data_IF_428612819920
#
_entry.id   IF_428612819920
#
_cell.length_a   1.000
_cell.length_b   1.000
_cell.length_c   1.000
_cell.angle_alpha   90.00
_cell.angle_beta   90.00
_cell.angle_gamma   90.00
#
_symmetry.space_group_name_H-M   'P 1'
#
loop_
_entity.id
_entity.type
_entity.pdbx_description
1 polymer ?
#
# COMPACT_ATOMS: atom_id res chain seq x y z
N UNK A 1 -29.94 -13.25 56.12
CA UNK A 1 -30.79 -13.07 55.51
C UNK A 1 -30.10 -13.33 53.73
N UNK A 2 -30.35 -14.32 52.87
CA UNK A 2 -30.04 -14.46 52.09
C UNK A 2 -30.64 -13.68 50.56
N UNK A 3 -29.23 -13.33 50.29
CA UNK A 3 -29.55 -12.35 48.95
C UNK A 3 -29.89 -12.92 47.81
N UNK A 4 -31.17 -11.82 47.22
CA UNK A 4 -31.88 -12.84 45.76
C UNK A 4 -30.83 -13.42 45.11
N UNK A 5 -31.53 -14.60 43.91
CA UNK A 5 -31.28 -15.15 42.89
C UNK A 5 -31.19 -14.23 42.16
N UNK A 6 -30.18 -13.48 41.47
CA UNK A 6 -30.13 -12.79 39.62
C UNK A 6 -30.21 -13.90 38.66
N UNK A 7 -31.36 -14.18 37.96
CA UNK A 7 -31.64 -14.94 36.84
C UNK A 7 -30.43 -14.50 35.64
N UNK A 8 -29.72 -15.56 35.04
CA UNK A 8 -29.33 -15.75 34.05
C UNK A 8 -30.22 -15.09 33.15
N UNK A 9 -30.51 -14.31 32.47
CA UNK A 9 -30.80 -13.68 31.00
C UNK A 9 -29.59 -14.28 30.03
N UNK A 10 -29.54 -15.09 29.54
CA UNK A 10 -28.73 -15.47 28.19
C UNK A 10 -28.93 -14.75 27.16
N UNK A 11 -28.47 -13.84 27.28
CA UNK A 11 -28.33 -12.93 25.95
C UNK A 11 -27.53 -13.46 24.86
N UNK A 12 -28.84 -13.85 23.87
CA UNK A 12 -28.32 -14.74 22.47
C UNK A 12 -28.00 -13.39 21.11
N UNK A 13 -26.78 -12.88 21.50
CA UNK A 13 -26.07 -12.66 20.26
C UNK A 13 -26.20 -13.34 19.23
N UNK A 14 -27.33 -12.91 18.19
CA UNK A 14 -27.48 -13.21 16.84
C UNK A 14 -26.70 -12.72 15.40
N UNK A 15 -25.83 -13.16 15.03
CA UNK A 15 -25.43 -12.14 14.11
C UNK A 15 -25.78 -12.65 12.61
N UNK A 16 -25.95 -11.59 11.67
CA UNK A 16 -26.94 -11.44 10.41
C UNK A 16 -25.85 -11.67 9.55
N UNK A 17 -25.37 -12.32 8.57
CA UNK A 17 -24.23 -12.01 7.19
C UNK A 17 -25.25 -12.46 5.90
N UNK A 18 -25.12 -11.24 5.18
CA UNK A 18 -25.80 -11.07 3.98
C UNK A 18 -24.79 -11.54 2.37
N UNK A 19 -24.38 -12.41 2.11
CA UNK A 19 -23.64 -13.18 1.23
C UNK A 19 -24.33 -12.30 -0.38
N UNK A 20 -24.03 -11.72 -0.92
CA UNK A 20 -24.09 -11.33 -2.07
C UNK A 20 -23.23 -11.97 -3.25
N UNK A 21 -24.00 -13.04 -4.52
CA UNK A 21 -22.77 -13.30 -5.26
C UNK A 21 -23.46 -12.73 -6.50
N UNK A 22 -22.51 -12.27 -7.42
CA UNK A 22 -22.19 -11.13 -8.82
C UNK A 22 -23.31 -12.19 -9.53
N UNK A 23 -23.90 -13.71 -9.94
CA UNK A 23 -24.46 -14.30 -10.58
C UNK A 23 -26.12 -14.59 -10.23
N UNK A 24 -26.40 -13.83 -9.31
CA UNK A 24 -27.88 -13.93 -9.02
C UNK A 24 -28.58 -14.17 -7.59
N UNK A 25 -29.73 -13.61 -7.37
CA UNK A 25 -29.78 -13.73 -6.18
C UNK A 25 -30.09 -15.02 -5.56
N UNK A 26 -29.42 -15.19 -4.30
CA UNK A 26 -29.53 -16.39 -3.80
C UNK A 26 -29.83 -15.67 -2.27
N UNK A 27 -30.53 -15.21 -1.91
CA UNK A 27 -31.10 -15.15 -0.47
C UNK A 27 -31.14 -16.05 0.37
N UNK A 28 -29.75 -16.98 0.72
CA UNK A 28 -29.72 -18.02 1.93
C UNK A 28 -29.59 -16.77 2.90
N UNK A 29 -30.63 -16.76 4.37
CA UNK A 29 -30.29 -16.78 5.65
C UNK A 29 -29.92 -17.13 6.34
N UNK A 30 -28.25 -17.03 6.61
CA UNK A 30 -28.21 -18.17 7.98
C UNK A 30 -28.08 -17.61 9.07
N UNK A 31 -29.13 -18.21 9.90
CA UNK A 31 -28.72 -18.04 11.33
C UNK A 31 -27.99 -18.65 12.07
N UNK A 32 -26.42 -18.24 12.52
CA UNK A 32 -25.95 -18.82 13.36
C UNK A 32 -25.36 -18.56 14.58
N UNK A 33 -26.50 -19.97 15.50
CA UNK A 33 -26.23 -20.07 17.00
C UNK A 33 -25.06 -19.54 17.40
N UNK A 34 -24.96 -18.75 18.12
CA UNK A 34 -23.10 -18.99 19.23
C UNK A 34 -23.19 -19.66 20.08
N UNK A 35 -22.41 -20.66 20.13
CA UNK A 35 -22.04 -21.57 21.21
C UNK A 35 -20.52 -21.20 21.63
N UNK A 36 -20.45 -22.21 22.94
CA UNK A 36 -19.15 -21.29 23.31
C UNK A 36 -17.75 -21.96 22.75
N UNK A 37 -17.56 -22.62 21.68
CA UNK A 37 -16.52 -23.26 21.51
C UNK A 37 -16.76 -23.41 19.40
N UNK A 38 -16.93 -22.31 19.39
CA UNK A 38 -17.27 -22.05 17.80
C UNK A 38 -15.84 -21.56 17.14
N UNK A 39 -15.58 -22.40 16.29
CA UNK A 39 -14.59 -22.26 14.89
C UNK A 39 -15.06 -21.40 13.96
N UNK A 40 -14.84 -19.78 13.62
CA UNK A 40 -14.83 -19.14 12.52
C UNK A 40 -14.49 -19.90 11.22
N UNK A 41 -13.54 -20.64 11.31
CA UNK A 41 -12.89 -20.97 9.72
C UNK A 41 -13.84 -22.43 9.27
N UNK A 42 -14.36 -23.20 10.40
CA UNK A 42 -15.06 -24.29 10.11
C UNK A 42 -16.64 -23.38 9.68
N UNK A 43 -16.96 -22.70 10.04
CA UNK A 43 -18.40 -21.85 9.53
C UNK A 43 -18.04 -21.16 8.09
N UNK A 44 -17.78 -20.93 8.07
CA UNK A 44 -16.92 -20.40 6.73
C UNK A 44 -16.63 -21.29 5.84
N UNK A 45 -16.43 -22.67 6.05
CA UNK A 45 -16.33 -23.67 4.82
C UNK A 45 -17.66 -24.33 4.60
N UNK A 46 -18.17 -24.38 5.57
CA UNK A 46 -19.53 -25.14 6.28
C UNK A 46 -20.74 -24.43 5.12
N UNK A 47 -20.28 -23.26 4.94
CA UNK A 47 -21.36 -22.40 3.58
C UNK A 47 -21.00 -23.26 2.23
N UNK A 48 -20.21 -24.08 2.00
CA UNK A 48 -20.33 -24.84 0.67
C UNK A 48 -20.25 -26.10 0.78
N UNK A 49 -20.27 -26.81 -0.12
CA UNK A 49 -20.85 -28.38 -0.18
C UNK A 49 -19.83 -29.08 0.57
N UNK A 50 -18.34 -28.89 0.35
CA UNK A 50 -17.60 -29.57 0.62
C UNK A 50 -16.01 -28.23 0.31
N UNK A 51 -15.23 -28.94 1.24
CA UNK A 51 -13.91 -28.26 1.27
C UNK A 51 -12.94 -27.98 -0.22
N UNK A 52 -12.74 -28.93 -1.42
CA UNK A 52 -12.73 -28.64 -2.24
C UNK A 52 -13.68 -27.42 -3.22
N UNK A 53 -14.83 -27.35 -2.72
CA UNK A 53 -15.47 -26.34 -3.60
C UNK A 53 -15.32 -25.24 -2.84
N UNK A 54 -14.58 -25.00 -1.52
CA UNK A 54 -14.15 -23.58 -0.84
C UNK A 54 -13.21 -23.36 -1.77
N UNK A 55 -12.23 -24.43 -1.87
CA UNK A 55 -11.40 -23.88 -2.38
C UNK A 55 -10.75 -23.32 -3.99
N UNK A 56 -11.60 -23.82 -4.75
CA UNK A 56 -12.26 -23.53 -5.79
C UNK A 56 -12.78 -22.23 -6.06
N UNK A 57 -13.72 -22.07 -4.86
CA UNK A 57 -14.56 -20.48 -4.83
C UNK A 57 -13.10 -19.64 -4.44
N UNK A 58 -12.63 -20.01 -3.37
CA UNK A 58 -11.15 -18.79 -3.13
C UNK A 58 -10.06 -18.96 -4.10
N UNK A 59 -10.23 -19.66 -4.88
CA UNK A 59 -9.00 -19.54 -6.30
C UNK A 59 -9.95 -18.39 -7.13
N UNK A 60 -10.80 -18.76 -7.47
CA UNK A 60 -11.70 -18.07 -8.31
C UNK A 60 -12.09 -16.39 -8.03
N UNK A 61 -11.78 -16.11 -6.48
CA UNK A 61 -11.79 -14.71 -6.28
C UNK A 61 -10.81 -13.86 -5.76
N UNK A 62 -10.04 -14.58 -6.33
CA UNK A 62 -8.13 -13.98 -6.28
C UNK A 62 -7.85 -13.60 -7.03
N UNK A 63 -7.02 -12.30 -7.64
CA UNK A 63 -6.50 -11.99 -8.80
C UNK A 63 -4.85 -12.90 -8.98
N UNK A 64 -4.74 -12.99 -9.84
CA UNK A 64 -3.38 -13.18 -10.17
C UNK A 64 -2.56 -12.45 -10.69
N UNK A 65 -1.12 -11.50 -10.62
CA UNK A 65 -0.29 -10.92 -11.58
C UNK A 65 -0.26 -11.15 -12.95
N UNK A 66 -0.52 -10.60 -14.02
CA UNK A 66 -0.53 -10.99 -15.59
C UNK A 66 0.91 -11.55 -15.82
N UNK A 67 1.52 -12.57 -16.67
CA UNK A 67 2.49 -13.41 -16.30
C UNK A 67 3.38 -12.56 -17.15
N UNK A 68 3.19 -11.62 -18.01
CA UNK A 68 4.50 -10.89 -18.28
C UNK A 68 4.61 -9.47 -17.37
N UNK A 69 3.63 -8.73 -16.87
CA UNK A 69 3.98 -8.17 -15.64
C UNK A 69 4.99 -8.45 -14.89
N UNK A 70 5.13 -10.02 -14.20
CA UNK A 70 5.62 -10.72 -13.77
C UNK A 70 7.24 -10.69 -14.01
N UNK A 71 7.33 -11.14 -15.41
CA UNK A 71 8.68 -11.25 -16.20
C UNK A 71 9.09 -10.12 -16.10
N UNK A 72 8.37 -8.91 -16.76
CA UNK A 72 8.95 -7.38 -16.66
C UNK A 72 9.72 -7.17 -15.43
N UNK A 73 9.18 -7.14 -14.56
CA UNK A 73 9.26 -6.69 -12.97
C UNK A 73 10.57 -7.29 -12.40
N UNK A 74 10.14 -8.63 -12.69
CA UNK A 74 11.91 -9.70 -12.78
C UNK A 74 13.13 -9.22 -13.35
N UNK A 75 12.49 -8.99 -14.53
CA UNK A 75 13.58 -7.77 -15.73
C UNK A 75 14.09 -7.03 -14.74
N UNK A 76 13.50 -6.24 -14.19
CA UNK A 76 13.52 -4.54 -13.78
C UNK A 76 14.62 -4.85 -12.42
N UNK A 77 13.90 -5.72 -11.38
CA UNK A 77 14.60 -6.22 -10.54
C UNK A 77 15.98 -7.19 -10.93
N UNK A 78 16.20 -7.44 -11.97
CA UNK A 78 17.56 -7.71 -11.87
C UNK A 78 18.83 -6.65 -12.23
N UNK A 79 18.09 -6.23 -13.45
CA UNK A 79 18.87 -4.60 -14.13
C UNK A 79 18.97 -4.39 -12.59
N UNK A 80 18.58 -3.57 -12.35
CA UNK A 80 18.75 -3.17 -10.45
C UNK A 80 19.92 -3.71 -9.82
N UNK A 81 19.51 -5.07 -9.41
CA UNK A 81 20.85 -5.85 -9.12
C UNK A 81 22.49 -5.64 -9.86
N UNK A 82 22.03 -5.92 -10.71
CA UNK A 82 23.65 -5.65 -11.76
C UNK A 82 23.60 -4.37 -11.93
N UNK A 83 23.44 -3.04 -11.88
CA UNK A 83 23.71 -1.79 -11.95
C UNK A 83 24.20 -1.25 -10.95
N UNK A 84 24.01 -2.46 -9.15
CA UNK A 84 24.24 -2.41 -8.17
C UNK A 84 23.56 -1.17 -7.71
N UNK A 85 22.20 -1.05 -8.25
CA UNK A 85 20.93 -0.73 -7.59
C UNK A 85 20.44 -1.39 -5.79
N UNK A 86 19.36 -0.49 -5.26
CA UNK A 86 18.86 -1.35 -4.32
C UNK A 86 17.69 -1.58 -4.41
N UNK A 87 17.21 -2.95 -3.60
CA UNK A 87 16.06 -3.50 -3.60
C UNK A 87 15.14 -3.29 -2.62
N UNK A 88 14.06 -3.28 -2.40
CA UNK A 88 13.08 -2.26 -1.36
C UNK A 88 13.10 -3.88 -0.26
N UNK A 89 12.88 -3.54 0.73
CA UNK A 89 13.07 -4.34 1.61
C UNK A 89 11.72 -3.87 3.25
N UNK A 90 11.05 -4.57 3.71
CA UNK A 90 10.27 -4.47 4.73
C UNK A 90 11.07 -4.78 6.13
N UNK A 91 11.13 -3.75 6.90
CA UNK A 91 11.69 -3.47 8.17
C UNK A 91 11.05 -4.68 9.28
N UNK A 92 11.50 -5.99 9.41
CA UNK A 92 11.19 -6.64 10.25
C UNK A 92 11.99 -6.95 11.85
N UNK A 93 11.64 -7.38 12.66
CA UNK A 93 12.43 -7.89 13.95
C UNK A 93 13.39 -8.81 13.80
N UNK A 94 13.56 -9.73 12.89
CA UNK A 94 14.40 -11.16 12.21
C UNK A 94 15.05 -10.22 11.17
N UNK A 95 14.93 -8.98 11.20
CA UNK A 95 16.00 -9.22 9.29
C UNK A 95 17.44 -9.07 9.53
N UNK A 96 18.18 -9.20 10.99
CA UNK A 96 19.53 -8.97 10.91
C UNK A 96 19.87 -10.05 11.00
N UNK A 97 19.79 -11.28 10.72
CA UNK A 97 20.66 -12.65 10.60
C UNK A 97 20.81 -12.46 9.22
N UNK A 98 20.23 -12.44 7.99
CA UNK A 98 20.38 -12.35 6.78
C UNK A 98 20.97 -11.16 6.18
N UNK A 99 21.23 -10.14 6.67
CA UNK A 99 21.98 -8.85 6.24
C UNK A 99 23.37 -8.71 6.72
N UNK A 100 24.35 -7.98 6.01
CA UNK A 100 25.68 -7.40 6.68
C UNK A 100 25.90 -5.63 6.46
N UNK A 101 26.31 -5.01 6.98
CA UNK A 101 27.06 -4.08 6.61
C UNK A 101 28.35 -3.60 6.84
N UNK A 102 29.07 -3.42 6.36
CA UNK A 102 30.39 -3.73 5.84
C UNK A 102 31.33 -2.70 6.83
N UNK A 103 32.43 -3.05 7.87
CA UNK A 103 32.27 -2.93 9.38
C UNK A 103 31.67 -3.01 10.59
N UNK A 104 31.01 -3.34 10.64
CA UNK A 104 29.79 -3.55 11.51
C UNK A 104 29.75 -4.83 11.91
N UNK A 105 29.71 -5.14 13.55
CA UNK A 105 30.02 -6.50 13.84
C UNK A 105 28.24 -7.40 14.28
N UNK A 106 27.32 -6.31 14.00
CA UNK A 106 26.38 -6.87 14.81
C UNK A 106 25.18 -5.80 14.80
N UNK A 107 24.54 -6.53 13.62
CA UNK A 107 22.80 -5.72 13.15
C UNK A 107 21.56 -6.12 14.59
N UNK A 108 21.75 -7.07 14.61
CA UNK A 108 21.08 -8.04 15.63
C UNK A 108 20.53 -7.00 17.08
N UNK A 109 21.76 -5.73 17.38
CA UNK A 109 21.73 -5.01 18.43
C UNK A 109 20.98 -3.35 17.95
N UNK A 110 20.79 -3.16 16.76
CA UNK A 110 20.53 -2.48 15.83
C UNK A 110 18.74 -1.65 15.41
N UNK A 111 18.53 -0.51 15.93
CA UNK A 111 17.10 0.06 16.08
C UNK A 111 17.18 0.14 14.41
N UNK A 112 15.18 0.38 14.01
CA UNK A 112 14.97 0.51 12.73
C UNK A 112 15.45 2.04 11.99
N UNK A 113 15.96 2.62 12.70
CA UNK A 113 16.13 4.25 12.37
C UNK A 113 17.84 3.53 11.87
N UNK A 114 18.98 3.16 12.88
CA UNK A 114 20.11 2.45 12.23
C UNK A 114 19.69 1.74 11.55
N UNK A 115 19.32 0.71 10.77
CA UNK A 115 19.28 -0.04 10.16
C UNK A 115 18.84 0.42 8.68
N UNK A 116 17.99 2.00 8.32
CA UNK A 116 17.49 2.47 7.62
C UNK A 116 18.72 3.34 6.97
N UNK A 117 19.31 3.94 8.01
CA UNK A 117 20.54 5.17 7.55
C UNK A 117 21.69 4.07 7.22
N UNK A 118 21.63 2.83 7.61
CA UNK A 118 22.60 1.77 6.93
C UNK A 118 22.48 1.62 5.22
N UNK A 119 21.12 1.35 5.04
CA UNK A 119 20.36 1.27 3.55
C UNK A 119 20.55 2.53 2.85
N UNK A 120 19.88 3.29 3.56
CA UNK A 120 20.09 5.30 2.54
C UNK A 120 21.41 4.85 2.41
N UNK A 121 22.46 4.64 3.20
CA UNK A 121 24.58 5.29 2.96
C UNK A 121 24.41 3.62 1.77
N UNK A 122 23.66 2.88 1.36
CA UNK A 122 23.98 2.09 0.60
C UNK A 122 24.66 0.95 1.19
N UNK A 123 25.21 0.99 2.73
CA UNK A 123 25.71 -0.30 3.43
C UNK A 123 25.22 -1.36 3.86
N UNK A 124 23.81 -1.48 3.87
CA UNK A 124 23.48 -2.47 4.13
C UNK A 124 22.89 -3.32 2.57
N UNK A 125 23.59 -4.51 2.95
CA UNK A 125 23.46 -5.73 1.73
C UNK A 125 23.10 -7.06 2.41
N UNK A 126 21.87 -7.85 1.51
CA UNK A 126 21.58 -9.47 1.72
C UNK A 126 22.58 -9.77 1.64
N UNK A 127 23.00 -10.81 2.42
CA UNK A 127 24.13 -11.77 2.73
C UNK A 127 23.97 -12.91 1.74
N UNK A 128 23.42 -13.59 1.41
CA UNK A 128 23.53 -14.59 0.52
C UNK A 128 23.92 -14.12 -1.26
N UNK A 129 23.51 -13.24 -1.10
CA UNK A 129 23.93 -12.71 -2.99
C UNK A 129 24.38 -11.05 -3.43
N UNK A 130 25.13 -10.54 -1.56
CA UNK A 130 25.39 -9.24 -1.88
C UNK A 130 24.87 -7.85 -2.39
N UNK A 131 23.65 -8.01 -2.64
CA UNK A 131 22.71 -7.11 -3.15
C UNK A 131 22.15 -5.86 -1.64
N UNK A 132 22.26 -4.89 -2.48
CA UNK A 132 22.35 -3.45 -1.39
C UNK A 132 20.77 -3.44 -1.94
N UNK A 133 20.35 -3.26 -0.39
CA UNK A 133 18.75 -3.07 -0.02
C UNK A 133 18.96 -1.39 0.99
N UNK A 134 17.00 -1.14 0.62
CA UNK A 134 16.34 -0.09 0.96
C UNK A 134 14.88 -0.42 1.48
N UNK A 135 15.42 0.30 3.21
CA UNK A 135 14.16 -0.11 3.75
C UNK A 135 13.00 0.66 3.38
N UNK A 136 11.48 -0.21 3.09
CA UNK A 136 10.29 0.43 2.84
C UNK A 136 9.88 1.07 3.26
N UNK A 137 9.64 2.94 3.50
CA UNK A 137 8.88 3.75 4.59
C UNK A 137 7.71 3.05 5.28
N UNK A 138 6.15 2.40 4.49
CA UNK A 138 5.49 2.01 4.91
C UNK A 138 5.13 0.36 5.64
N UNK A 139 6.33 -0.08 4.64
CA UNK A 139 6.21 -1.96 4.85
C UNK A 139 5.65 -2.40 3.76
N UNK A 140 4.76 -1.75 2.59
CA UNK A 140 3.90 -2.27 1.60
C UNK A 140 4.45 -1.26 0.87
N UNK A 141 5.04 -0.89 0.27
CA UNK A 141 4.91 1.06 -0.69
C UNK A 141 5.36 0.33 -1.82
N UNK A 142 6.43 -0.51 -2.11
CA UNK A 142 7.41 -1.11 -3.12
C UNK A 142 6.11 -2.08 -3.73
N UNK A 143 5.78 -3.28 -2.56
CA UNK A 143 4.68 -4.08 -3.18
C UNK A 143 3.57 -3.06 -3.87
N UNK A 144 2.76 -2.42 -3.32
CA UNK A 144 1.69 -1.26 -3.84
C UNK A 144 2.27 -0.70 -5.38
N UNK A 145 3.78 -0.28 -5.59
CA UNK A 145 4.41 0.56 -6.71
C UNK A 145 4.34 -0.52 -7.94
N UNK A 146 4.57 -1.43 -7.81
CA UNK A 146 5.22 -2.71 -8.53
C UNK A 146 3.59 -3.46 -9.18
N UNK A 147 2.23 -3.52 -8.14
CA UNK A 147 1.27 -3.55 -8.99
C UNK A 147 0.75 -2.68 -9.54
N UNK A 148 0.72 -1.28 -9.35
CA UNK A 148 0.24 -0.09 -10.04
C UNK A 148 1.37 0.21 -11.14
N UNK A 149 2.53 -0.23 -11.49
CA UNK A 149 2.94 -0.31 -12.40
C UNK A 149 2.79 -0.82 -13.60
N UNK A 150 2.50 -2.32 -13.14
CA UNK A 150 2.08 -3.50 -13.63
C UNK A 150 0.73 -3.67 -14.33
N UNK A 151 -0.51 -2.61 -13.85
CA UNK A 151 -2.41 -2.53 -14.03
C UNK A 151 -3.06 -1.70 -13.65
N UNK A 152 -1.97 -0.35 -13.00
CA UNK A 152 -2.84 0.70 -12.73
C UNK A 152 -3.25 0.82 -11.69
N UNK A 153 -3.44 -0.32 -11.24
CA UNK A 153 -4.55 -0.39 -9.96
C UNK A 153 -3.61 0.30 -8.61
N UNK A 154 -4.33 1.01 -7.84
CA UNK A 154 -3.89 0.91 -6.42
C UNK A 154 -4.62 0.26 -5.57
N UNK A 155 -4.25 -0.59 -4.54
CA UNK A 155 -4.69 -1.84 -3.73
C UNK A 155 -3.66 -1.62 -2.51
N UNK A 156 -4.58 -1.83 -1.26
CA UNK A 156 -4.65 -1.64 0.14
C UNK A 156 -3.90 -0.63 0.74
N UNK A 157 -4.49 1.15 -0.47
CA UNK A 157 -4.28 1.94 0.49
C UNK A 157 -5.36 2.81 0.46
N UNK A 158 -5.82 3.99 1.09
CA UNK A 158 -6.76 4.95 1.09
C UNK A 158 -7.71 5.54 0.07
N UNK A 159 -6.12 5.24 -1.05
CA UNK A 159 -7.24 5.75 -2.45
C UNK A 159 -7.13 4.19 -3.51
N UNK A 160 -7.22 3.21 -3.27
CA UNK A 160 -7.60 1.71 -3.63
C UNK A 160 -8.62 2.06 -4.61
N UNK A 161 -7.94 1.81 -6.02
CA UNK A 161 -8.91 1.28 -6.91
C UNK A 161 -9.71 -0.04 -6.89
N UNK A 162 -9.12 -0.77 -6.48
CA UNK A 162 -10.19 -2.55 -6.17
C UNK A 162 -10.43 -2.13 -4.38
N UNK A 163 -11.32 -2.22 -4.35
CA UNK A 163 -12.38 -2.22 -2.97
C UNK A 163 -12.52 -3.63 -2.61
N UNK A 164 -12.14 -3.53 -0.70
CA UNK A 164 -11.78 -4.99 -0.63
C UNK A 164 -11.22 -6.06 -0.42
N UNK A 165 -9.97 -5.54 -1.35
CA UNK A 165 -8.95 -6.65 -1.88
C UNK A 165 -7.69 -6.01 -0.87
N UNK A 166 -6.57 -7.04 -0.98
CA UNK A 166 -5.62 -6.76 0.09
C UNK A 166 -4.55 -7.74 -0.43
N UNK A 167 -2.84 -7.43 -0.77
CA UNK A 167 -2.04 -7.87 -0.84
C UNK A 167 -1.56 -8.82 -0.26
N UNK A 168 -1.45 -10.35 -0.64
CA UNK A 168 -1.65 -11.24 -0.19
C UNK A 168 0.23 -12.31 -0.73
N UNK A 169 0.85 -12.09 0.22
CA UNK A 169 2.23 -12.65 -0.01
C UNK A 169 2.58 -14.22 0.48
N UNK A 170 2.49 -14.71 -1.28
CA UNK A 170 2.70 -16.32 -1.27
C UNK A 170 3.48 -17.11 -0.45
N UNK A 171 4.95 -16.75 -0.40
CA UNK A 171 6.03 -17.35 0.82
C UNK A 171 5.84 -16.53 2.01
N UNK A 172 5.52 -17.68 3.01
CA UNK A 172 5.16 -16.91 4.65
C UNK A 172 6.90 -16.99 4.44
N UNK A 173 7.08 -15.27 5.66
CA UNK A 173 8.07 -14.88 6.15
C UNK A 173 9.09 -14.32 5.05
N UNK A 174 8.74 -13.61 3.93
CA UNK A 174 9.86 -13.69 2.79
C UNK A 174 9.31 -12.44 2.95
N UNK A 175 8.93 -11.38 3.19
CA UNK A 175 8.64 -9.74 3.15
C UNK A 175 10.19 -9.37 3.53
N UNK A 176 11.17 -9.60 4.09
CA UNK A 176 12.13 -9.31 4.44
C UNK A 176 13.22 -9.97 3.46
N UNK A 177 12.99 -10.60 2.40
CA UNK A 177 14.05 -10.95 1.65
C UNK A 177 13.91 -9.70 0.34
N UNK A 178 14.75 -9.47 -0.37
CA UNK A 178 14.49 -8.44 -1.35
C UNK A 178 14.03 -8.99 -2.46
N UNK A 179 14.21 -10.44 -2.65
CA UNK A 179 13.90 -11.07 -4.15
C UNK A 179 12.60 -12.00 -4.14
N UNK A 180 12.10 -11.35 -2.63
CA UNK A 180 10.27 -11.82 -2.87
C UNK A 180 9.75 -10.70 -2.47
N UNK A 181 10.05 -9.48 -1.91
CA UNK A 181 8.76 -8.46 -1.42
C UNK A 181 8.46 -7.88 -2.19
N UNK A 182 8.90 -7.18 -3.51
CA UNK A 182 8.47 -6.77 -3.96
C UNK A 182 8.51 -7.52 -5.75
N UNK A 183 8.43 -8.74 -5.87
CA UNK A 183 8.16 -9.43 -6.81
C UNK A 183 6.61 -9.93 -7.07
N UNK A 184 6.07 -9.72 -8.13
CA UNK A 184 4.66 -10.13 -8.46
C UNK A 184 4.29 -11.62 -8.71
N UNK A 185 5.85 -12.51 -8.94
CA UNK A 185 5.48 -13.77 -8.34
C UNK A 185 4.82 -14.49 -7.08
N UNK A 186 5.51 -13.28 -6.15
CA UNK A 186 5.02 -13.64 -5.00
C UNK A 186 3.88 -13.06 -4.21
N UNK A 187 2.69 -12.10 -5.14
CA UNK A 187 1.76 -11.81 -4.49
C UNK A 187 0.64 -11.95 -5.20
N UNK A 188 -0.71 -12.25 -4.67
CA UNK A 188 -1.77 -12.07 -5.09
C UNK A 188 -2.38 -11.79 -4.74
N UNK A 189 -3.87 -10.57 -4.73
CA UNK A 189 -4.45 -9.64 -4.86
C UNK A 189 -5.91 -11.25 -4.26
N UNK A 190 -6.00 -10.32 -3.35
CA UNK A 190 -7.04 -11.44 -2.07
C UNK A 190 -8.54 -10.37 -1.40
N UNK A 191 -9.60 -11.40 -1.55
CA UNK A 191 -10.41 -10.51 -0.89
C UNK A 191 -10.39 -10.17 0.84
N UNK A 192 -10.47 -9.29 1.19
CA UNK A 192 -9.84 -9.12 2.73
C UNK A 192 -10.58 -10.28 3.21
N UNK A 193 -11.54 -10.89 3.28
CA UNK A 193 -12.80 -11.72 4.39
C UNK A 193 -11.94 -13.10 3.65
N UNK A 194 -10.82 -13.49 2.68
CA UNK A 194 -10.31 -14.45 2.99
C UNK A 194 -9.33 -14.54 2.92
N UNK A 195 -8.65 -13.50 2.99
CA UNK A 195 -6.96 -13.69 2.86
C UNK A 195 -6.71 -13.58 4.57
N UNK A 196 -8.25 -13.84 5.47
CA UNK A 196 -8.16 -14.19 6.78
C UNK A 196 -7.44 -15.28 7.15
N UNK A 197 -6.96 -16.45 5.85
CA UNK A 197 -6.84 -17.94 5.25
C UNK A 197 -5.34 -17.93 5.80
N UNK A 198 -5.09 -16.84 4.43
CA UNK A 198 -3.69 -16.67 4.05
C UNK A 198 -2.83 -16.56 5.65
N UNK A 199 -2.95 -15.67 6.30
CA UNK A 199 -2.31 -14.91 7.59
C UNK A 199 -2.51 -16.38 8.53
N UNK A 200 -3.54 -17.49 8.69
CA UNK A 200 -3.37 -18.19 9.49
C UNK A 200 -2.21 -19.12 9.47
N UNK A 201 -1.65 -19.68 10.87
CA UNK A 201 -0.71 -20.89 10.82
C UNK A 201 -1.61 -22.05 10.51
N UNK A 202 -0.98 -22.69 9.26
CA UNK A 202 -1.05 -23.94 8.85
C UNK A 202 -1.94 -25.14 9.76
N UNK A 203 -0.83 -25.27 11.18
CA UNK A 203 -1.62 -26.33 11.86
C UNK A 203 -2.29 -25.85 12.84
N UNK A 204 -3.55 -24.68 12.62
CA UNK A 204 -4.95 -23.79 13.21
C UNK A 204 -5.80 -24.70 12.68
N UNK A 205 -5.69 -24.85 11.45
CA UNK A 205 -6.47 -25.75 10.67
C UNK A 205 -6.33 -26.55 9.34
N UNK A 206 -6.45 -27.78 8.82
CA UNK A 206 -6.10 -28.34 7.69
C UNK A 206 -5.95 -27.52 6.45
N UNK A 207 -6.72 -26.38 6.53
CA UNK A 207 -7.36 -25.65 5.22
C UNK A 207 -6.46 -24.58 4.78
N UNK A 208 -6.11 -24.17 5.85
CA UNK A 208 -4.95 -22.90 5.88
C UNK A 208 -3.19 -23.84 5.24
N UNK A 209 -3.61 -25.08 5.08
CA UNK A 209 -1.97 -25.23 4.56
C UNK A 209 -2.65 -25.61 3.24
N UNK A 210 -3.84 -26.37 3.01
CA UNK A 210 -4.33 -26.96 1.89
C UNK A 210 -4.08 -25.57 0.93
N UNK A 211 -4.72 -24.14 1.24
CA UNK A 211 -4.98 -23.13 0.44
C UNK A 211 -3.74 -22.79 0.10
N UNK A 212 -2.97 -22.37 1.17
CA UNK A 212 -1.50 -21.70 0.98
C UNK A 212 -0.80 -22.62 0.16
N UNK A 213 -0.54 -23.72 0.53
CA UNK A 213 0.27 -24.80 -0.66
C UNK A 213 -0.72 -24.79 -2.24
N UNK A 214 -1.70 -25.07 -2.35
CA UNK A 214 -2.43 -24.89 -3.53
C UNK A 214 -2.40 -23.51 -4.15
N UNK A 215 -1.75 -22.07 -3.17
CA UNK A 215 -1.81 -20.79 -3.95
C UNK A 215 -0.16 -21.14 -4.29
N UNK A 216 0.34 -21.02 -3.44
CA UNK A 216 2.02 -21.46 -3.95
C UNK A 216 1.73 -22.42 -5.23
N UNK A 217 1.61 -24.06 -5.54
CA UNK A 217 1.76 -24.48 -6.60
C UNK A 217 1.32 -23.77 -8.01
N UNK A 218 0.12 -23.02 -7.53
CA UNK A 218 -0.58 -22.01 -8.67
C UNK A 218 0.58 -21.07 -9.17
N UNK A 219 1.38 -20.33 -8.10
CA UNK A 219 2.37 -19.65 -8.79
C UNK A 219 3.96 -19.49 -8.97
N UNK A 220 3.78 -21.45 -8.39
CA UNK A 220 4.84 -22.00 -9.24
C UNK A 220 4.64 -22.24 -10.41
N UNK A 221 3.46 -22.55 -11.06
CA UNK A 221 3.04 -23.09 -12.40
C UNK A 221 3.04 -21.79 -12.98
N UNK A 222 2.45 -21.07 -12.45
CA UNK A 222 2.52 -19.74 -14.06
C UNK A 222 3.57 -18.85 -14.21
N UNK A 223 4.44 -18.54 -12.62
CA UNK A 223 5.38 -17.85 -13.17
C UNK A 223 7.11 -18.53 -13.17
N UNK A 224 7.10 -19.59 -12.70
CA UNK A 224 8.00 -20.44 -12.67
C UNK A 224 9.50 -19.61 -11.86
N UNK A 225 9.14 -19.31 -10.57
CA UNK A 225 10.01 -18.45 -10.17
C UNK A 225 11.71 -18.85 -10.09
N UNK A 226 12.17 -19.90 -10.32
CA UNK A 226 12.85 -20.30 -10.34
C UNK A 226 13.73 -20.44 -11.64
N UNK A 227 13.04 -19.76 -12.40
CA UNK A 227 13.51 -19.56 -14.64
C UNK A 227 13.18 -17.90 -14.31
N UNK A 228 12.29 -17.06 -13.45
CA UNK A 228 12.50 -15.76 -14.40
C UNK A 228 13.87 -15.42 -13.25
N UNK A 229 13.92 -15.49 -12.17
CA UNK A 229 14.79 -15.36 -11.46
C UNK A 229 16.48 -15.80 -10.80
N UNK A 230 16.56 -16.99 -12.38
CA UNK A 230 18.20 -17.70 -12.27
C UNK A 230 18.81 -16.80 -11.62
N UNK A 231 19.52 -18.15 -10.73
CA UNK A 231 20.93 -17.61 -9.83
C UNK A 231 20.72 -17.39 -8.70
N UNK A 232 19.21 -16.29 -8.65
CA UNK A 232 18.99 -15.64 -7.60
C UNK A 232 18.08 -16.53 -6.32
N UNK A 233 17.37 -17.03 -6.90
CA UNK A 233 15.93 -17.46 -6.01
C UNK A 233 16.17 -18.80 -6.98
N UNK A 234 15.98 -19.51 -5.49
CA UNK A 234 16.05 -21.28 -5.50
C UNK A 234 14.93 -22.08 -4.79
N UNK A 235 13.62 -22.16 -5.32
CA UNK A 235 12.19 -21.72 -4.41
C UNK A 235 11.91 -24.02 -4.28
N UNK A 236 11.60 -25.01 -3.22
CA UNK A 236 11.05 -25.43 -3.13
C UNK A 236 10.05 -25.92 -3.83
N UNK A 237 10.34 -27.24 -4.93
CA UNK A 237 8.82 -27.92 -5.67
C UNK A 237 8.04 -27.94 -4.94
N UNK A 238 6.47 -27.58 -4.93
CA UNK A 238 5.34 -27.45 -3.96
C UNK A 238 5.02 -29.30 -4.41
N UNK A 239 4.51 -30.02 -3.44
CA UNK A 239 3.74 -31.47 -3.32
C UNK A 239 3.19 -31.50 -4.51
N UNK A 240 3.71 -32.88 -4.78
CA UNK A 240 2.67 -33.44 -5.94
C UNK A 240 0.99 -33.15 -6.00
N UNK A 241 0.56 -33.54 -4.98
CA UNK A 241 -0.83 -32.94 -4.66
C UNK A 241 -1.27 -31.46 -4.98
N UNK A 242 -0.43 -30.62 -4.73
CA UNK A 242 -1.17 -29.25 -4.83
C UNK A 242 -0.78 -28.71 -5.98
N UNK A 243 0.29 -29.38 -7.02
CA UNK A 243 0.99 -29.33 -8.35
C UNK A 243 -0.10 -29.65 -9.31
N UNK A 244 -1.02 -31.22 -8.94
CA UNK A 244 -1.92 -31.54 -9.78
C UNK A 244 -3.48 -30.32 -9.79
N UNK A 245 -3.21 -30.06 -8.51
CA UNK A 245 -4.62 -29.09 -8.35
C UNK A 245 -4.49 -27.53 -8.57
N UNK A 246 -3.41 -27.52 -9.15
CA UNK A 246 -2.89 -26.13 -9.59
C UNK A 246 -3.00 -26.43 -11.26
N UNK A 247 -2.70 -27.32 -11.73
CA UNK A 247 -3.06 -27.98 -12.66
C UNK A 247 -4.26 -27.83 -13.50
N UNK A 248 -4.81 -28.57 -12.39
CA UNK A 248 -6.64 -28.23 -12.50
C UNK A 248 -7.01 -27.53 -12.81
N UNK A 249 -6.61 -26.51 -11.52
CA UNK A 249 -7.36 -25.11 -11.84
C UNK A 249 -6.65 -24.37 -13.04
N UNK A 250 -5.73 -23.84 -13.54
CA UNK A 250 -5.43 -23.52 -14.92
C UNK A 250 -6.50 -24.14 -15.69
N UNK A 251 -6.29 -25.68 -16.14
CA UNK A 251 -7.09 -26.18 -17.30
C UNK A 251 -8.25 -25.73 -17.01
N UNK A 252 -9.18 -25.65 -15.89
CA UNK A 252 -10.57 -25.39 -15.81
C UNK A 252 -10.78 -24.10 -15.96
N UNK A 253 -9.83 -23.02 -15.85
CA UNK A 253 -9.91 -21.73 -16.15
C UNK A 253 -10.37 -21.01 -15.00
N UNK A 254 -9.84 -21.40 -13.66
CA UNK A 254 -9.97 -20.93 -12.68
C UNK A 254 -9.30 -19.52 -12.28
N UNK A 255 -8.40 -19.19 -12.67
CA UNK A 255 -7.57 -18.42 -12.67
C UNK A 255 -7.93 -17.25 -13.35
N UNK A 256 -7.60 -16.37 -12.20
CA UNK A 256 -8.31 -14.64 -12.72
C UNK A 256 -7.13 -13.76 -12.66
N UNK A 257 -6.37 -13.35 -13.97
CA UNK A 257 -5.63 -12.35 -14.05
C UNK A 257 -6.01 -10.63 -13.32
N UNK A 258 -5.42 -9.98 -12.50
CA UNK A 258 -5.85 -8.77 -12.27
C UNK A 258 -5.89 -7.78 -13.58
N UNK A 259 -6.74 -7.17 -14.23
CA UNK A 259 -7.13 -6.45 -15.46
C UNK A 259 -6.56 -5.44 -14.99
N UNK A 260 -5.71 -4.53 -16.43
CA UNK A 260 -5.31 -3.40 -16.47
C UNK A 260 -6.50 -2.30 -16.39
N UNK A 261 -6.35 -1.38 -15.73
CA UNK A 261 -7.30 -0.20 -15.04
C UNK A 261 -7.43 0.63 -16.21
N UNK A 262 -7.93 0.31 -17.48
CA UNK A 262 -8.92 0.78 -18.79
C UNK A 262 -9.25 2.30 -18.57
N UNK A 263 -9.78 2.53 -17.33
CA UNK A 263 -10.31 3.88 -17.39
C UNK A 263 -8.79 4.54 -16.88
N UNK A 264 -8.15 4.32 -16.37
CA UNK A 264 -6.85 5.04 -16.35
C UNK A 264 -6.07 5.08 -17.57
N UNK A 265 -5.71 4.11 -18.21
CA UNK A 265 -5.29 4.40 -19.51
C UNK A 265 -6.20 5.22 -20.31
N UNK A 266 -7.32 5.03 -21.03
CA UNK A 266 -8.07 5.93 -21.35
C UNK A 266 -7.79 7.35 -21.57
N UNK A 267 -7.75 8.06 -20.09
CA UNK A 267 -7.23 9.20 -19.68
C UNK A 267 -5.74 9.68 -20.00
N UNK A 268 -4.98 8.34 -20.23
CA UNK A 268 -3.41 8.70 -20.66
C UNK A 268 -3.17 8.84 -21.91
N UNK A 269 -4.18 8.15 -22.66
CA UNK A 269 -4.40 7.85 -24.31
C UNK A 269 -4.48 8.69 -24.88
N UNK A 270 -5.64 9.32 -24.46
CA UNK A 270 -6.61 10.68 -24.66
C UNK A 270 -5.52 11.98 -24.71
N UNK A 271 -4.03 11.81 -23.52
CA UNK A 271 -3.46 12.76 -23.23
C UNK A 271 -2.34 12.80 -24.53
N UNK A 272 -2.07 11.42 -24.73
CA UNK A 272 -1.63 10.84 -25.98
C UNK A 272 -1.69 11.29 -27.34
N UNK A 273 -2.54 11.11 -27.50
CA UNK A 273 -3.45 11.65 -28.87
C UNK A 273 -3.29 13.28 -29.33
N UNK A 274 -3.75 13.71 -27.76
CA UNK A 274 -3.63 15.15 -28.08
C UNK A 274 -2.23 15.96 -28.42
N UNK A 275 -1.30 15.07 -27.31
CA UNK A 275 0.16 15.44 -27.50
C UNK A 275 0.51 15.04 -29.29
N UNK A 276 -0.31 14.32 -29.78
CA UNK A 276 0.19 13.93 -31.38
C UNK A 276 -0.27 14.77 -32.50
N UNK A 277 -1.74 15.00 -31.93
CA UNK A 277 -2.17 16.19 -32.77
C UNK A 277 -1.61 17.83 -32.73
N UNK A 278 -1.04 18.15 -31.42
CA UNK A 278 0.24 19.26 -30.91
C UNK A 278 1.69 19.15 -31.73
N UNK A 279 1.99 17.81 -31.96
CA UNK A 279 3.27 17.82 -32.82
C UNK A 279 3.11 18.70 -34.41
N UNK A 280 2.25 18.81 -34.85
CA UNK A 280 2.31 19.90 -35.91
C UNK A 280 2.34 21.34 -35.85
N UNK A 281 2.63 21.75 -34.86
CA UNK A 281 3.44 23.40 -34.07
C UNK A 281 4.53 22.91 -33.47
N UNK A 282 5.77 23.40 -34.58
CA UNK A 282 6.98 23.63 -34.15
C UNK A 282 6.81 25.16 -33.40
N UNK A 283 7.56 24.77 -32.01
CA UNK A 283 8.29 26.09 -31.29
C UNK A 283 7.45 26.96 -30.28
N UNK A 284 7.57 26.74 -29.16
CA UNK A 284 7.79 27.06 -27.58
C UNK A 284 7.66 26.52 -26.77
N UNK A 285 8.64 26.50 -26.14
CA UNK A 285 9.45 26.11 -24.76
C UNK A 285 8.40 26.40 -24.06
N UNK A 286 7.59 25.59 -23.13
CA UNK A 286 7.09 25.49 -21.52
C UNK A 286 6.97 24.52 -21.13
N UNK A 287 7.58 23.91 -19.91
CA UNK A 287 7.37 23.75 -18.36
C UNK A 287 8.86 22.50 -18.14
N UNK A 288 9.58 23.61 -17.98
CA UNK A 288 11.05 23.55 -17.36
C UNK A 288 10.43 22.65 -15.88
N UNK A 289 10.96 21.32 -15.43
CA UNK A 289 10.61 20.33 -14.14
C UNK A 289 11.78 20.74 -13.31
N UNK A 290 12.67 21.87 -13.52
CA UNK A 290 13.61 22.54 -12.68
C UNK A 290 12.33 23.82 -11.95
N UNK A 291 11.86 24.56 -12.76
CA UNK A 291 10.97 25.38 -12.09
C UNK A 291 10.35 25.39 -10.77
N UNK A 292 9.30 24.45 -10.44
CA UNK A 292 8.61 23.87 -9.35
C UNK A 292 9.88 23.72 -8.24
N UNK A 293 10.53 22.90 -8.16
CA UNK A 293 11.98 22.20 -7.60
C UNK A 293 12.53 23.44 -7.10
N UNK A 294 12.76 24.70 -7.57
CA UNK A 294 14.09 25.95 -7.87
C UNK A 294 12.85 26.68 -6.76
N UNK A 295 11.91 26.83 -7.24
CA UNK A 295 10.58 27.52 -6.40
C UNK A 295 10.32 27.33 -4.96
N UNK A 296 10.49 26.10 -4.55
CA UNK A 296 10.29 25.02 -3.56
C UNK A 296 11.51 25.01 -2.48
N UNK A 297 12.61 25.04 -3.33
CA UNK A 297 13.69 25.42 -2.34
C UNK A 297 14.12 26.56 -1.76
N UNK A 298 13.20 27.07 -2.42
CA UNK A 298 13.37 28.97 -2.09
C UNK A 298 12.73 28.82 -0.84
N UNK A 299 11.47 28.37 -0.78
CA UNK A 299 9.87 28.61 0.16
C UNK A 299 10.88 27.59 1.05
N UNK A 300 11.30 26.88 1.39
CA UNK A 300 11.18 25.88 2.48
C UNK A 300 12.27 26.49 3.43
N UNK A 301 12.98 27.71 2.76
CA UNK A 301 14.27 27.98 3.40
C UNK A 301 13.80 29.52 4.24
N UNK A 302 12.64 29.92 4.21
CA UNK A 302 11.54 31.06 4.39
C UNK A 302 11.42 31.06 6.07
N UNK A 303 11.32 31.54 6.52
CA UNK A 303 10.53 31.79 7.91
C UNK A 303 9.35 30.83 7.92
N UNK A 304 8.49 30.59 8.50
CA UNK A 304 7.05 29.86 8.70
C UNK A 304 6.16 30.59 8.73
N UNK A 305 5.90 32.00 8.77
CA UNK A 305 4.82 32.59 8.16
C UNK A 305 5.45 32.97 6.71
N UNK A 306 6.42 33.09 6.28
CA UNK A 306 6.23 33.10 4.54
C UNK A 306 6.16 31.88 3.86
N UNK A 307 6.90 31.29 4.67
CA UNK A 307 6.91 29.74 4.02
C UNK A 307 5.41 29.35 3.49
N UNK A 308 4.85 29.38 4.84
CA UNK A 308 3.32 28.61 4.74
C UNK A 308 2.33 29.71 3.49
N UNK A 309 2.27 30.70 3.62
CA UNK A 309 1.95 31.81 2.67
C UNK A 309 2.52 31.56 1.09
N UNK A 310 3.82 31.66 0.56
CA UNK A 310 3.89 31.71 -0.66
C UNK A 310 3.82 30.12 -0.61
N UNK A 311 3.66 29.32 0.10
CA UNK A 311 3.35 27.49 -0.44
C UNK A 311 1.81 27.29 -0.40
N UNK A 312 0.71 28.16 0.04
CA UNK A 312 -0.56 28.08 -0.40
C UNK A 312 -0.85 28.77 -1.64
N UNK A 313 0.33 30.13 -2.12
CA UNK A 313 0.16 30.95 -3.30
C UNK A 313 0.84 29.88 -4.49
N UNK A 314 2.20 29.48 -4.22
CA UNK A 314 2.44 27.75 -5.50
C UNK A 314 1.41 26.99 -5.43
N UNK A 315 0.55 26.83 -4.36
CA UNK A 315 -0.67 25.75 -4.51
C UNK A 315 -1.88 26.51 -5.58
N UNK A 316 -2.03 27.79 -5.66
CA UNK A 316 -2.89 27.70 -6.20
C UNK A 316 -2.36 28.19 -8.02
N UNK A 317 -0.69 28.80 -7.76
CA UNK A 317 -0.72 28.97 -9.19
C UNK A 317 -0.26 27.78 -9.89
N UNK A 318 -0.13 26.72 -9.28
CA UNK A 318 -0.21 25.15 -9.99
C UNK A 318 -1.67 24.68 -9.94
N UNK A 319 -2.48 25.31 -9.66
CA UNK A 319 -4.42 24.96 -9.86
C UNK A 319 -4.40 23.44 -9.16
N UNK A 320 -3.27 23.72 -8.25
CA UNK A 320 -4.00 22.29 -7.50
C UNK A 320 -5.21 22.00 -5.70
N UNK A 321 -5.02 23.54 -6.05
CA UNK A 321 -5.45 24.19 -4.25
C UNK A 321 -7.05 23.55 -4.29
N UNK A 322 -7.82 23.52 -5.01
CA UNK A 322 -8.67 23.20 -5.28
C UNK A 322 -9.07 21.62 -4.81
N UNK A 323 -7.86 20.66 -5.04
CA UNK A 323 -7.94 19.84 -4.73
C UNK A 323 -7.33 19.27 -2.94
N UNK A 324 -6.73 20.39 -2.65
CA UNK A 324 -5.62 20.48 -1.43
C UNK A 324 -6.52 21.39 -0.64
N UNK A 325 -7.90 22.38 -0.80
CA UNK A 325 -8.27 22.84 0.19
C UNK A 325 -9.48 22.42 1.15
N UNK A 326 -10.08 21.08 0.83
CA UNK A 326 -10.85 20.24 1.34
C UNK A 326 -9.90 20.08 2.85
N UNK A 327 -8.63 19.28 2.60
CA UNK A 327 -8.10 19.03 3.63
C UNK A 327 -7.71 19.70 4.20
N UNK A 328 -7.04 21.45 4.16
CA UNK A 328 -6.61 22.10 4.96
C UNK A 328 -7.54 22.83 5.83
N UNK A 329 -8.86 22.39 5.65
CA UNK A 329 -9.94 23.60 6.38
C UNK A 329 -10.73 22.21 7.46
N UNK A 330 -10.06 20.75 7.47
CA UNK A 330 -10.31 19.42 7.78
C UNK A 330 -9.74 19.47 9.20
N UNK A 331 -9.80 19.68 10.55
CA UNK A 331 -8.93 19.34 11.65
C UNK A 331 -8.11 17.99 11.61
N UNK A 332 -9.23 17.09 11.01
CA UNK A 332 -8.95 15.50 11.04
C UNK A 332 -8.00 15.18 10.24
N UNK A 333 -7.80 15.73 8.95
CA UNK A 333 -7.68 15.40 7.86
C UNK A 333 -6.19 16.07 8.04
N UNK A 334 -5.72 17.30 8.39
CA UNK A 334 -4.98 18.51 8.19
C UNK A 334 -3.98 17.53 9.76
N UNK A 335 -4.62 16.65 10.88
CA UNK A 335 -3.78 15.72 11.48
C UNK A 335 -3.38 14.56 11.14
N UNK A 336 -4.29 14.05 9.89
CA UNK A 336 -3.78 12.94 9.74
C UNK A 336 -2.07 12.86 8.66
N UNK A 337 -2.66 14.06 7.38
CA UNK A 337 -1.60 14.36 6.67
C UNK A 337 -0.66 15.03 6.82
N UNK A 338 -0.35 16.44 7.88
CA UNK A 338 0.04 17.22 8.23
C UNK A 338 0.52 17.10 9.65
N UNK A 339 0.27 16.08 10.81
CA UNK A 339 0.82 16.20 11.78
C UNK A 339 -0.07 17.28 12.37
N UNK A 340 -0.51 18.08 11.95
CA UNK A 340 -1.48 19.45 12.51
C UNK A 340 -2.78 19.04 13.44
N UNK A 341 -2.72 19.68 14.68
CA UNK A 341 -3.82 19.63 15.53
C UNK A 341 -4.61 20.45 15.49
N UNK A 342 -5.05 21.38 14.00
CA UNK A 342 -5.37 22.23 14.20
C UNK A 342 -5.70 22.38 12.65
N UNK A 343 -6.99 22.63 11.64
CA UNK A 343 -6.84 23.17 10.29
C UNK A 343 -6.01 24.17 9.97
N UNK A 344 -5.61 23.93 9.10
CA UNK A 344 -4.31 25.19 8.00
C UNK A 344 -5.07 25.94 8.07
N UNK A 345 -6.34 26.30 8.02
CA UNK A 345 -6.92 27.30 7.34
C UNK A 345 -8.58 27.62 8.02
N UNK A 346 -8.81 28.40 7.99
CA UNK A 346 -10.15 29.00 8.83
C UNK A 346 -10.73 30.08 8.61
N UNK A 347 -11.79 29.83 8.22
CA UNK A 347 -12.57 31.01 7.52
C UNK A 347 -12.54 32.36 8.33
N UNK A 348 -12.29 33.60 7.68
CA UNK A 348 -11.78 34.37 8.89
C UNK A 348 -13.13 35.19 9.63
N UNK A 349 -14.25 34.68 9.17
CA UNK A 349 -15.60 35.17 9.80
C UNK A 349 -15.84 34.00 11.06
N UNK A 350 -15.48 33.52 11.35
CA UNK A 350 -15.24 32.07 12.35
C UNK A 350 -13.98 32.91 13.84
N UNK A 351 -14.62 33.05 14.94
CA UNK A 351 -13.96 33.13 16.03
C UNK A 351 -12.53 32.03 15.98
N UNK A 352 -11.16 32.64 16.33
CA UNK A 352 -9.64 31.76 16.55
C UNK A 352 -8.96 31.86 17.07
N UNK A 353 -8.23 31.32 17.98
CA UNK A 353 -7.21 31.44 19.09
C UNK A 353 -6.11 31.90 18.26
N UNK A 354 -6.27 33.33 18.54
CA UNK A 354 -5.01 34.38 17.70
C UNK A 354 -3.96 34.09 18.10
N UNK A 355 -3.76 32.57 18.93
CA UNK A 355 -2.30 32.26 19.39
C UNK A 355 -1.61 31.25 18.57
N UNK A 356 -2.57 30.83 17.68
CA UNK A 356 -2.24 29.33 16.50
C UNK A 356 -2.55 29.90 15.16
N UNK A 357 -3.07 31.05 14.84
CA UNK A 357 -2.87 31.41 13.68
C UNK A 357 -2.57 32.85 13.73
N UNK A 358 -2.14 33.12 12.53
CA UNK A 358 -1.47 34.63 11.64
C UNK A 358 -2.74 35.36 11.83
N UNK A 359 -3.10 36.58 12.75
CA UNK A 359 -4.29 37.39 13.07
C UNK A 359 -4.04 38.36 11.96
N UNK A 360 -3.00 38.46 11.37
CA UNK A 360 -2.46 40.00 10.81
C UNK A 360 -2.59 40.17 9.29
N UNK A 361 -2.63 38.36 9.25
CA UNK A 361 -1.98 38.11 7.62
C UNK A 361 -3.50 37.29 7.03
N UNK A 362 -3.90 37.55 6.25
CA UNK A 362 -5.04 36.40 5.36
C UNK A 362 -4.52 36.02 4.33
N UNK A 363 -4.74 34.31 4.34
CA UNK A 363 -4.96 34.33 2.93
C UNK A 363 -6.46 34.01 2.00
N UNK A 364 -6.05 34.67 0.79
CA UNK A 364 -7.53 34.93 0.05
C UNK A 364 -7.74 33.60 -0.84
N UNK A 365 -8.65 33.49 -0.73
CA UNK A 365 -9.22 32.01 -2.19
C UNK A 365 -10.61 32.53 -1.83
N UNK A 366 -11.06 32.40 -3.75
CA UNK A 366 -12.71 32.04 -4.12
C UNK A 366 -13.06 33.14 -3.77
N UNK A 367 -12.31 34.61 -3.38
CA UNK A 367 -13.00 36.03 -2.73
C UNK A 367 -13.33 36.08 -1.03
N UNK A 368 -12.99 34.26 -0.34
CA UNK A 368 -13.08 34.83 0.87
C UNK A 368 -11.58 34.80 1.93
N UNK A 369 -11.62 35.50 2.91
CA UNK A 369 -10.32 35.07 3.76
C UNK A 369 -10.08 34.23 4.43
N UNK A 370 -8.97 33.76 4.42
CA UNK A 370 -9.05 32.65 5.64
C UNK A 370 -7.79 32.79 6.79
N UNK A 371 -8.13 32.79 7.84
CA UNK A 371 -6.56 32.69 8.69
C UNK A 371 -5.93 31.39 8.36
N UNK A 372 -4.42 31.86 8.60
CA UNK A 372 -3.51 30.52 8.36
C UNK A 372 -2.83 30.24 9.76
N UNK A 373 -2.82 28.84 10.03
CA UNK A 373 -2.52 28.44 11.46
C UNK A 373 -0.96 28.93 11.44
N UNK A 374 -0.10 28.82 12.57
CA UNK A 374 0.77 29.61 12.80
C UNK A 374 2.34 28.23 13.39
N UNK A 375 1.51 27.09 13.58
CA UNK A 375 2.32 26.01 13.73
C UNK A 375 3.02 25.16 13.01
N UNK A 376 3.70 26.02 11.92
CA UNK A 376 4.58 25.50 11.04
C UNK A 376 6.32 25.19 11.33
N UNK A 377 6.80 24.34 12.37
CA UNK A 377 7.99 23.91 13.05
C UNK A 377 9.20 23.28 12.06
N UNK A 378 10.33 23.75 11.59
CA UNK A 378 11.66 23.46 11.13
C UNK A 378 12.36 22.41 12.34
N UNK A 379 12.97 21.41 11.91
CA UNK A 379 13.51 20.42 12.92
C UNK A 379 14.61 21.31 13.59
N UNK A 380 14.29 22.04 15.00
CA UNK A 380 14.94 22.66 15.44
C UNK A 380 15.68 22.01 16.88
N UNK A 381 16.47 21.42 18.10
CA UNK A 381 17.03 20.99 18.68
C UNK A 381 15.87 20.56 20.12
N UNK A 382 15.30 21.46 20.21
CA UNK A 382 14.08 21.82 21.49
C UNK A 382 12.79 21.42 21.40
N UNK A 383 12.19 21.18 20.20
CA UNK A 383 10.68 20.46 19.58
C UNK A 383 10.59 20.01 18.33
N UNK A 384 10.90 18.92 18.31
CA UNK A 384 11.27 18.23 17.36
C UNK A 384 9.98 17.94 16.38
N UNK A 385 9.24 19.15 16.35
CA UNK A 385 7.78 19.29 15.47
C UNK A 385 8.34 19.56 14.04
N UNK A 386 7.84 18.54 13.06
CA UNK A 386 8.33 18.24 11.54
C UNK A 386 7.18 18.18 10.29
N UNK A 387 5.89 19.52 10.62
CA UNK A 387 5.23 19.93 9.85
C UNK A 387 5.45 20.39 8.34
N UNK A 388 6.20 21.14 7.82
CA UNK A 388 6.91 21.32 6.83
C UNK A 388 7.03 20.21 5.96
N UNK A 389 7.45 19.07 6.16
CA UNK A 389 7.73 18.21 5.51
C UNK A 389 6.77 17.48 4.61
N UNK A 390 5.49 16.72 5.56
CA UNK A 390 4.38 16.15 4.94
C UNK A 390 3.86 17.22 3.98
N UNK A 391 3.71 18.52 4.15
CA UNK A 391 2.86 19.64 3.18
C UNK A 391 3.37 19.69 2.20
N UNK A 392 4.87 19.96 2.49
CA UNK A 392 5.82 19.85 0.92
C UNK A 392 5.87 18.80 0.16
N UNK A 393 5.33 17.26 0.80
CA UNK A 393 5.46 16.31 -0.29
C UNK A 393 4.25 16.01 -0.55
N UNK A 394 3.02 16.39 0.36
CA UNK A 394 1.68 16.31 -0.38
C UNK A 394 1.56 17.17 -1.72
N UNK A 395 1.95 18.46 -1.76
CA UNK A 395 1.85 19.37 -2.68
C UNK A 395 2.71 18.90 -3.95
N UNK A 396 3.93 18.00 -3.51
CA UNK A 396 4.89 17.68 -4.31
C UNK A 396 3.77 16.52 -5.52
N UNK A 397 3.25 15.45 -4.42
CA UNK A 397 2.67 14.51 -4.86
C UNK A 397 0.90 14.87 -5.64
N UNK A 398 0.66 16.14 -5.16
CA UNK A 398 -0.69 16.72 -6.01
C UNK A 398 -0.06 17.24 -7.25
N UNK A 399 1.12 17.87 -7.60
CA UNK A 399 1.13 18.13 -8.79
C UNK A 399 2.07 17.41 -9.80
N UNK A 400 1.93 16.55 -9.19
CA UNK A 400 2.79 15.33 -10.41
C UNK A 400 1.23 14.59 -10.64
N UNK A 401 -0.04 14.94 -9.99
CA UNK A 401 -0.70 14.28 -10.60
C UNK A 401 -1.94 14.84 -11.05
N UNK A 402 -1.64 16.30 -11.35
CA UNK A 402 -2.38 17.51 -11.93
C UNK A 402 -1.35 18.11 -13.35
#
# INVERSE_FOLDING_TARGET
>A
MPKPNRKNTENKCCVLFYFFSIEGIITKKYIIKLDNNMNGTEKLIDLFENQEKFIEFFIKNCYFMPVKSVQDRATEMLETIKSGGKLPIRYGKKLNANYKVDGAKALDKKDKKAITEFADKGNLRFNEKNIFVSIDPTGNQAAVNAIYQATKHLVSTSKSTIINFTISHIWEGTTNNPLFFSSLWNVVIIPNFLNYIMDKPKNQHSINEDIQETMKAICYRLYNPNDIMKSYVQIEQPKEEFLKRADEAIKENWIKYLPENSEVISETEEIVEEEKELATVKDLNIFDDNDFEKKLDVINNLNNKEFIFNLLNLSVEYEIFDKLFPILIDEYLCKEYFMQNYPVLVDSKKNVDKLRYYNKNLFEYKGKSYYVTNDWYKNTSKNARKNRTPFISMIREMIQES
#
